data_IF_154802145823
#
_entry.id   IF_154802145823
#
_cell.length_a   1.000
_cell.length_b   1.000
_cell.length_c   1.000
_cell.angle_alpha   90.00
_cell.angle_beta   90.00
_cell.angle_gamma   90.00
#
_symmetry.space_group_name_H-M   'P 1'
#
loop_
_entity.id
_entity.type
_entity.pdbx_description
1 polymer ?
#
# COMPACT_ATOMS: atom_id res chain seq x y z
N UNK A 1 -4.84 -17.87 13.02
CA UNK A 1 -3.59 -17.50 13.21
C UNK A 1 -2.87 -16.17 13.00
N UNK A 2 -3.38 -15.23 14.51
CA UNK A 2 -2.74 -14.01 14.27
C UNK A 2 -1.53 -13.77 14.70
N UNK A 3 -0.48 -13.99 14.07
CA UNK A 3 1.06 -13.68 13.98
C UNK A 3 1.03 -12.14 13.90
N UNK A 4 1.35 -11.50 15.57
CA UNK A 4 1.89 -9.97 15.72
C UNK A 4 3.07 -9.76 14.72
N UNK A 5 3.06 -10.06 12.97
CA UNK A 5 4.42 -10.33 12.47
C UNK A 5 3.35 -9.15 11.57
N UNK A 6 4.75 -8.17 10.92
CA UNK A 6 4.11 -6.97 9.95
C UNK A 6 4.82 -7.48 9.02
N UNK A 7 4.29 -7.36 7.59
CA UNK A 7 4.99 -8.19 6.08
C UNK A 7 4.90 -7.07 5.58
N UNK A 8 5.88 -6.90 4.74
CA UNK A 8 5.58 -6.63 3.35
C UNK A 8 5.16 -7.80 2.31
N UNK A 9 3.92 -7.09 1.39
CA UNK A 9 3.74 -8.09 0.30
C UNK A 9 3.00 -7.71 -1.09
N UNK A 10 3.60 -8.40 -2.04
CA UNK A 10 2.88 -7.71 -3.27
C UNK A 10 1.92 -8.20 -3.95
N UNK A 11 1.05 -7.93 -4.38
CA UNK A 11 0.03 -7.67 -4.75
C UNK A 11 -0.27 -7.46 -6.52
N UNK A 12 -0.30 -8.53 -7.55
CA UNK A 12 -0.50 -8.55 -8.68
C UNK A 12 -2.20 -8.35 -9.08
N UNK A 13 -2.13 -7.42 -10.03
CA UNK A 13 -3.54 -6.90 -10.86
C UNK A 13 -4.18 -6.67 -9.33
N UNK A 14 -5.49 -7.20 -9.17
CA UNK A 14 -6.53 -6.74 -7.91
C UNK A 14 -6.36 -7.58 -6.61
N UNK A 15 -5.76 -8.73 -7.03
CA UNK A 15 -6.30 -9.89 -6.15
C UNK A 15 -5.27 -10.69 -5.94
N UNK A 16 -4.18 -11.05 -7.25
CA UNK A 16 -3.53 -11.97 -7.49
C UNK A 16 -2.33 -12.12 -6.18
N UNK A 17 -2.50 -12.80 -6.01
CA UNK A 17 -1.39 -13.44 -4.50
C UNK A 17 -1.40 -12.69 -3.41
N UNK A 18 -2.76 -12.49 -3.20
CA UNK A 18 -3.38 -11.49 -2.25
C UNK A 18 -3.32 -12.73 -0.97
N UNK A 19 -2.83 -12.12 0.43
CA UNK A 19 -2.15 -13.09 1.62
C UNK A 19 -3.71 -13.01 2.25
N UNK A 20 -4.27 -14.29 2.18
CA UNK A 20 -5.67 -14.90 2.84
C UNK A 20 -5.21 -14.65 4.32
N UNK A 21 -6.30 -14.24 4.91
CA UNK A 21 -6.36 -14.05 6.51
C UNK A 21 -5.43 -12.63 6.66
N UNK A 22 -4.48 -12.46 5.91
CA UNK A 22 -3.49 -10.92 6.39
C UNK A 22 -4.47 -9.89 6.26
N UNK A 23 -4.47 -8.70 7.13
CA UNK A 23 -5.26 -7.61 7.41
C UNK A 23 -4.56 -6.31 6.93
N UNK A 24 -5.07 -5.85 5.55
CA UNK A 24 -4.10 -4.91 5.26
C UNK A 24 -3.72 -3.88 5.70
N UNK A 25 -2.57 -2.98 6.44
CA UNK A 25 -2.61 -1.94 6.86
C UNK A 25 -2.42 -0.52 6.46
N UNK A 26 -1.29 -0.90 5.04
CA UNK A 26 -1.52 0.23 4.36
C UNK A 26 -0.82 -0.40 2.51
N UNK A 27 -1.72 0.40 1.82
CA UNK A 27 -1.19 -0.04 0.44
C UNK A 27 -0.83 1.16 -0.56
N UNK A 28 -0.44 1.01 -1.36
CA UNK A 28 0.03 1.65 -2.30
C UNK A 28 -0.03 1.05 -4.09
N UNK A 29 -1.11 1.79 -4.33
CA UNK A 29 -1.32 1.41 -5.73
C UNK A 29 -0.31 2.05 -6.43
N UNK A 30 0.58 1.35 -7.65
CA UNK A 30 1.46 1.82 -8.26
C UNK A 30 1.26 1.28 -9.60
N UNK A 31 -0.22 1.02 -10.38
CA UNK A 31 -0.62 1.00 -11.80
C UNK A 31 -0.29 3.23 -12.18
N UNK A 32 -0.23 2.60 -13.38
CA UNK A 32 -0.31 3.61 -14.32
C UNK A 32 -1.51 4.40 -14.27
N UNK A 33 -2.68 4.19 -14.00
CA UNK A 33 -3.52 4.98 -13.53
C UNK A 33 -3.60 6.01 -12.43
N UNK A 34 -2.92 4.78 -11.85
CA UNK A 34 -3.10 5.98 -9.87
C UNK A 34 -1.82 7.16 -10.13
N UNK A 35 -1.13 7.50 -11.23
CA UNK A 35 -0.42 8.79 -11.55
C UNK A 35 0.59 9.10 -12.38
N UNK A 36 -0.40 8.38 -13.31
CA UNK A 36 0.40 9.31 -14.73
C UNK A 36 -0.37 10.48 -14.95
N UNK A 37 -1.08 11.06 -14.31
CA UNK A 37 -2.13 12.72 -14.92
C UNK A 37 -0.57 13.28 -13.91
N UNK A 38 -0.32 13.15 -12.82
CA UNK A 38 0.09 14.25 -12.34
C UNK A 38 2.07 14.18 -12.53
N UNK A 39 2.41 12.98 -12.67
CA UNK A 39 3.29 12.25 -12.49
C UNK A 39 4.43 11.85 -14.15
N UNK A 40 3.44 11.62 -14.91
CA UNK A 40 4.13 10.76 -16.51
C UNK A 40 4.60 9.35 -15.97
N UNK A 41 5.93 9.47 -16.99
CA UNK A 41 6.52 8.26 -16.55
C UNK A 41 7.53 8.36 -14.90
N UNK A 42 7.63 9.38 -14.26
CA UNK A 42 8.61 9.15 -12.95
C UNK A 42 7.67 8.96 -11.67
N UNK A 43 7.95 7.64 -12.00
CA UNK A 43 7.05 6.71 -10.87
C UNK A 43 7.62 6.91 -9.30
N UNK A 44 8.51 7.44 -9.52
CA UNK A 44 9.95 7.32 -8.62
C UNK A 44 9.36 8.22 -7.33
N UNK A 45 8.55 9.62 -8.37
CA UNK A 45 8.48 10.78 -7.91
C UNK A 45 7.18 10.75 -6.86
N UNK A 46 5.86 9.94 -7.89
CA UNK A 46 5.09 9.50 -7.15
C UNK A 46 5.24 8.72 -5.65
N UNK A 47 5.78 7.92 -5.73
CA UNK A 47 6.45 7.03 -4.48
C UNK A 47 6.82 7.86 -3.73
N UNK A 48 7.59 9.03 -3.24
CA UNK A 48 8.20 9.44 -2.72
C UNK A 48 6.65 10.81 -2.08
N UNK A 49 6.05 11.03 -2.88
CA UNK A 49 5.01 11.66 -2.57
C UNK A 49 3.95 11.25 -1.97
N UNK A 50 3.79 9.95 -2.15
CA UNK A 50 2.97 8.94 -1.76
C UNK A 50 3.12 8.90 -0.15
N UNK A 51 4.67 8.12 0.13
CA UNK A 51 5.21 8.22 1.88
C UNK A 51 5.29 9.90 2.42
N UNK A 52 5.60 10.99 1.70
CA UNK A 52 5.04 11.97 2.55
C UNK A 52 3.82 12.34 2.77
N UNK A 53 2.71 11.60 2.46
CA UNK A 53 1.51 11.77 2.60
C UNK A 53 0.67 10.71 3.40
N UNK A 54 1.50 9.77 4.01
CA UNK A 54 0.76 8.66 4.85
C UNK A 54 -0.04 8.97 6.08
N UNK A 55 -1.20 8.85 6.38
CA UNK A 55 -2.05 9.17 7.21
C UNK A 55 -1.47 7.90 8.16
N UNK A 56 -0.87 8.13 9.35
CA UNK A 56 -0.05 7.29 10.22
C UNK A 56 -1.30 6.99 11.09
N UNK A 57 -1.90 8.01 11.66
CA UNK A 57 -3.02 7.55 12.74
C UNK A 57 -3.81 7.08 12.36
N UNK A 58 -4.31 6.56 10.80
CA UNK A 58 -5.48 5.82 10.55
C UNK A 58 -4.87 4.13 10.11
N UNK A 59 -3.47 4.38 10.13
CA UNK A 59 -2.61 2.75 9.77
C UNK A 59 -2.32 2.36 11.26
N UNK A 60 -2.32 2.83 12.30
CA UNK A 60 -1.74 2.81 13.42
C UNK A 60 -3.53 2.34 14.07
N UNK A 61 -4.33 2.57 14.07
CA UNK A 61 -5.69 1.64 13.88
C UNK A 61 -6.34 0.89 13.75
N UNK A 62 -5.74 0.55 12.80
CA UNK A 62 -5.77 -0.79 11.71
C UNK A 62 -5.19 -2.12 12.50
N UNK A 63 -4.40 -1.85 13.60
CA UNK A 63 -3.71 -2.76 13.91
C UNK A 63 -3.88 -3.20 15.22
N UNK A 64 -4.78 -2.63 15.81
CA UNK A 64 -5.60 -2.72 16.47
C UNK A 64 -6.92 -3.45 16.99
N UNK A 65 -6.86 -3.54 15.50
CA UNK A 65 -8.44 -4.32 15.64
C UNK A 65 -8.59 -5.77 14.99
#
# INVERSE_FOLDING_TARGET
VHTSKLINFWINEHDVGHPAGGNPLLVMDVFEHAYMIDYGLKKKDYIEAFFDNINWNEVEKRIIK
#
